data_IF_603921158942
#
_entry.id   IF_603921158942
#
_cell.length_a   1.000
_cell.length_b   1.000
_cell.length_c   1.000
_cell.angle_alpha   90.00
_cell.angle_beta   90.00
_cell.angle_gamma   90.00
#
_symmetry.space_group_name_H-M   'P 1'
#
loop_
_entity.id
_entity.type
_entity.pdbx_description
1 polymer ?
#
# COMPACT_ATOMS: atom_id res chain seq x y z
N UNK A 1 26.32 16.94 15.44
CA UNK A 1 26.32 15.58 15.54
C UNK A 1 25.48 14.99 13.76
N UNK A 2 25.79 14.62 13.10
CA UNK A 2 24.96 14.51 11.72
C UNK A 2 23.83 13.79 12.26
N UNK A 3 22.82 14.24 11.32
CA UNK A 3 21.86 13.17 12.24
C UNK A 3 21.67 12.07 10.84
N UNK A 4 21.68 10.80 11.18
CA UNK A 4 21.57 9.36 10.58
C UNK A 4 20.14 8.46 10.09
N UNK A 5 19.82 8.34 9.16
CA UNK A 5 18.38 8.19 8.42
C UNK A 5 18.94 6.63 7.85
N UNK A 6 18.30 5.54 7.85
CA UNK A 6 17.59 4.25 7.48
C UNK A 6 16.51 4.47 6.40
N UNK A 7 16.91 4.34 4.99
CA UNK A 7 16.41 4.07 4.09
C UNK A 7 15.58 2.63 3.79
N UNK A 8 14.40 1.96 4.57
CA UNK A 8 14.26 1.01 4.63
C UNK A 8 13.66 0.14 3.45
N UNK A 9 14.21 -0.97 3.60
CA UNK A 9 13.94 -2.16 1.85
C UNK A 9 13.77 -3.32 2.61
N UNK A 10 13.00 -4.35 2.15
CA UNK A 10 12.82 -5.99 2.50
C UNK A 10 14.44 -6.56 1.47
N UNK A 11 14.48 -7.96 2.05
CA UNK A 11 15.32 -8.40 1.54
C UNK A 11 16.06 -8.67 0.22
N UNK A 12 15.26 -8.83 -0.41
CA UNK A 12 15.27 -8.74 -1.67
C UNK A 12 15.54 -7.95 -2.56
N UNK A 13 15.62 -7.10 -2.55
CA UNK A 13 16.08 -5.46 -3.03
C UNK A 13 16.75 -4.63 -1.91
N UNK A 14 17.74 -4.80 -0.92
CA UNK A 14 18.45 -4.73 -0.53
C UNK A 14 20.03 -4.80 -1.18
N UNK A 15 20.53 -5.64 -1.07
CA UNK A 15 21.50 -6.26 -2.29
C UNK A 15 21.65 -7.27 -3.20
N UNK A 16 20.83 -6.67 -4.53
CA UNK A 16 19.95 -8.08 -4.96
C UNK A 16 20.93 -8.17 -6.22
N UNK A 17 21.35 -9.89 -6.51
CA UNK A 17 22.30 -10.32 -7.20
C UNK A 17 21.94 -10.29 -8.83
N UNK A 18 20.96 -10.34 -8.87
CA UNK A 18 20.01 -10.65 -10.40
C UNK A 18 19.20 -8.65 -10.28
N UNK A 19 19.62 -8.36 -11.16
CA UNK A 19 18.91 -6.65 -11.24
C UNK A 19 18.24 -6.75 -12.86
N UNK A 20 16.88 -6.74 -13.34
CA UNK A 20 16.04 -6.12 -14.21
C UNK A 20 15.96 -5.03 -14.26
N UNK A 21 14.77 -4.22 -15.14
CA UNK A 21 14.84 -2.83 -15.08
C UNK A 21 13.27 -2.82 -13.89
N UNK A 22 12.66 -3.08 -13.83
CA UNK A 22 11.80 -3.64 -12.67
C UNK A 22 12.68 -2.70 -11.19
N UNK A 23 13.91 -4.01 -10.78
CA UNK A 23 14.56 -3.60 -9.48
C UNK A 23 15.36 -2.77 -9.78
N UNK A 24 15.85 -1.84 -10.93
CA UNK A 24 16.57 -0.71 -11.62
C UNK A 24 15.48 0.14 -11.18
N UNK A 25 14.56 0.62 -11.55
CA UNK A 25 13.33 1.66 -11.05
C UNK A 25 13.84 1.61 -9.44
N UNK A 26 13.52 0.78 -8.84
CA UNK A 26 13.32 0.71 -7.12
C UNK A 26 15.10 1.18 -6.94
N UNK A 27 16.15 0.33 -6.90
CA UNK A 27 17.19 1.16 -6.60
C UNK A 27 17.46 2.09 -7.13
N UNK A 28 17.19 2.78 -8.47
CA UNK A 28 17.27 4.37 -9.02
C UNK A 28 16.79 5.10 -7.80
N UNK A 29 15.05 5.09 -7.62
CA UNK A 29 14.48 5.95 -6.72
C UNK A 29 15.19 6.23 -5.41
N UNK A 30 15.22 4.75 -4.92
CA UNK A 30 15.75 4.89 -3.25
C UNK A 30 17.28 5.17 -3.33
N UNK A 31 18.08 5.24 -4.44
CA UNK A 31 19.45 6.49 -4.50
C UNK A 31 19.39 7.65 -4.72
N UNK A 32 18.31 7.97 -5.68
CA UNK A 32 18.06 9.71 -5.39
C UNK A 32 17.36 10.25 -3.73
N UNK A 33 16.67 9.37 -3.60
CA UNK A 33 16.55 9.89 -1.93
C UNK A 33 17.52 9.92 -0.94
N UNK A 34 18.47 9.30 -1.14
CA UNK A 34 19.49 9.06 -0.22
C UNK A 34 20.37 10.01 -0.90
N UNK A 35 20.59 10.37 -2.08
CA UNK A 35 21.84 11.71 -2.76
C UNK A 35 20.92 12.89 -2.22
N UNK A 36 19.72 13.01 -2.50
CA UNK A 36 18.82 14.28 -2.37
C UNK A 36 19.11 14.43 -0.43
N UNK A 37 19.24 13.29 0.59
CA UNK A 37 19.08 13.30 2.54
C UNK A 37 20.60 13.78 2.46
N UNK A 38 21.67 13.03 2.12
CA UNK A 38 22.76 13.28 1.58
C UNK A 38 23.17 15.12 1.32
N UNK A 39 22.79 15.00 0.75
CA UNK A 39 22.54 17.17 0.13
C UNK A 39 22.17 17.90 1.11
N UNK A 40 21.19 17.44 1.80
CA UNK A 40 20.93 18.19 2.52
C UNK A 40 21.43 17.76 4.03
N UNK A 41 22.74 17.38 4.37
CA UNK A 41 23.57 17.10 5.25
C UNK A 41 23.46 15.81 6.23
N UNK A 42 22.55 15.06 5.70
CA UNK A 42 22.61 13.45 6.62
C UNK A 42 23.22 12.77 6.18
N UNK A 43 23.77 11.42 7.22
CA UNK A 43 24.19 10.32 6.58
C UNK A 43 23.22 9.69 6.49
N UNK A 44 23.53 8.61 5.27
CA UNK A 44 21.85 7.98 5.03
C UNK A 44 22.55 6.28 5.05
N UNK A 45 21.77 5.77 5.11
CA UNK A 45 22.26 4.28 5.03
C UNK A 45 20.39 3.99 4.46
N UNK A 46 20.64 2.69 3.27
CA UNK A 46 19.61 2.00 2.63
C UNK A 46 20.22 0.74 3.41
N UNK A 47 18.87 -0.46 4.32
CA UNK A 47 19.11 -1.20 4.48
C UNK A 47 17.33 -1.95 4.80
N UNK A 48 17.59 -3.41 4.77
CA UNK A 48 16.37 -4.18 4.86
C UNK A 48 16.07 -3.95 6.57
N UNK A 49 14.65 -4.11 6.30
CA UNK A 49 14.23 -3.90 7.57
C UNK A 49 14.00 -5.09 8.95
N UNK A 50 14.27 -6.89 8.29
CA UNK A 50 14.42 -7.73 9.08
C UNK A 50 16.15 -8.03 8.97
N UNK A 51 17.13 -6.86 9.18
CA UNK A 51 18.39 -7.19 9.07
C UNK A 51 18.81 -7.58 10.42
N UNK A 52 19.35 -8.98 10.92
CA UNK A 52 19.76 -9.05 11.97
C UNK A 52 20.75 -8.39 12.42
N UNK A 53 21.98 -7.84 11.74
CA UNK A 53 23.23 -7.32 12.08
C UNK A 53 23.09 -5.71 12.64
N UNK A 54 21.88 -5.28 11.68
CA UNK A 54 21.65 -3.47 11.76
C UNK A 54 21.30 -2.99 13.51
N UNK A 55 21.67 -2.35 13.85
CA UNK A 55 21.88 -1.48 15.48
C UNK A 55 20.92 -0.70 14.99
N UNK A 56 19.77 -0.80 15.40
CA UNK A 56 18.73 0.26 15.44
C UNK A 56 18.71 1.82 15.87
N UNK A 57 19.72 2.09 16.82
CA UNK A 57 20.11 2.97 17.74
C UNK A 57 21.23 3.89 17.07
N UNK A 58 21.61 3.32 16.46
CA UNK A 58 22.80 4.30 15.50
C UNK A 58 21.65 5.02 14.49
N UNK A 59 20.46 4.84 14.36
CA UNK A 59 19.31 6.13 13.50
C UNK A 59 18.63 6.69 14.45
N UNK A 60 18.79 7.90 13.59
CA UNK A 60 18.02 9.16 14.07
C UNK A 60 16.69 8.73 13.52
N UNK A 61 16.43 8.66 12.26
CA UNK A 61 15.10 8.15 11.83
C UNK A 61 15.29 7.26 10.83
N UNK A 62 13.95 6.71 10.53
CA UNK A 62 13.91 5.37 9.10
C UNK A 62 12.58 6.04 8.32
N UNK A 63 13.30 5.74 6.85
CA UNK A 63 12.26 6.12 6.08
C UNK A 63 11.39 5.02 4.99
N UNK A 64 10.43 4.41 5.38
CA UNK A 64 9.56 3.38 4.57
C UNK A 64 9.48 3.28 2.76
N UNK A 65 10.19 2.48 2.33
CA UNK A 65 10.07 2.52 1.19
C UNK A 65 9.94 1.40 0.37
N UNK A 66 10.65 0.38 0.11
CA UNK A 66 10.09 -1.26 -0.60
C UNK A 66 9.95 -2.34 0.21
N UNK A 67 9.58 -1.99 1.59
CA UNK A 67 9.52 -3.21 2.57
C UNK A 67 7.90 -3.86 2.35
N UNK A 68 7.65 -4.52 1.07
CA UNK A 68 6.61 -4.92 0.28
C UNK A 68 6.28 -6.21 1.10
N UNK A 69 7.04 -6.87 1.82
CA UNK A 69 7.10 -8.61 1.85
C UNK A 69 6.38 -8.02 3.28
N UNK A 70 5.94 -7.05 3.82
CA UNK A 70 5.68 -6.86 5.27
C UNK A 70 4.26 -7.98 5.46
N UNK A 71 3.48 -8.24 4.58
CA UNK A 71 2.05 -8.98 5.00
C UNK A 71 2.51 -10.42 4.52
N UNK A 72 3.35 -10.75 3.95
CA UNK A 72 4.06 -12.36 3.97
C UNK A 72 4.71 -12.96 5.14
N UNK A 73 5.65 -11.94 6.10
CA UNK A 73 6.29 -11.83 7.41
C UNK A 73 5.30 -10.90 8.41
N UNK A 74 3.58 -11.20 8.52
CA UNK A 74 3.58 -9.90 8.99
C UNK A 74 3.57 -9.95 10.81
N UNK A 75 3.94 -11.16 11.21
CA UNK A 75 3.69 -11.11 12.78
C UNK A 75 5.51 -11.20 13.04
N UNK A 76 6.20 -11.36 12.13
CA UNK A 76 7.76 -10.60 12.27
C UNK A 76 7.83 -9.28 12.37
N UNK A 77 7.19 -8.82 11.33
CA UNK A 77 6.99 -7.69 10.79
C UNK A 77 6.50 -6.47 12.07
N UNK A 78 5.57 -6.80 12.80
CA UNK A 78 4.88 -6.27 13.46
C UNK A 78 5.45 -6.28 14.70
N UNK A 79 6.54 -7.09 15.13
CA UNK A 79 7.10 -7.53 16.49
C UNK A 79 8.51 -6.33 16.01
N UNK A 80 8.81 -6.64 14.89
CA UNK A 80 10.27 -5.59 14.56
C UNK A 80 9.83 -4.01 14.45
N UNK A 81 8.72 -3.57 14.09
CA UNK A 81 8.08 -2.59 14.08
C UNK A 81 7.63 -1.96 15.41
N UNK A 82 7.29 -2.31 16.19
CA UNK A 82 6.56 -2.02 18.05
C UNK A 82 8.53 -1.86 17.78
N UNK A 83 9.41 -2.93 17.70
CA UNK A 83 10.11 -2.29 18.71
C UNK A 83 11.27 -1.47 18.44
N UNK A 84 11.52 -1.68 17.04
CA UNK A 84 12.20 -0.76 16.26
C UNK A 84 11.72 1.01 16.50
N UNK A 85 10.64 1.36 16.86
CA UNK A 85 10.15 2.24 17.17
C UNK A 85 10.10 3.21 18.80
N UNK A 86 10.78 1.88 19.69
CA UNK A 86 11.33 2.57 20.57
C UNK A 86 12.88 2.97 20.12
N UNK A 87 13.30 2.71 19.34
CA UNK A 87 14.69 3.14 18.70
C UNK A 87 14.82 4.58 17.72
N UNK A 88 14.23 4.56 16.69
CA UNK A 88 14.26 5.19 15.83
C UNK A 88 12.69 5.98 15.28
N UNK A 89 12.97 7.32 15.53
CA UNK A 89 11.94 8.17 14.85
C UNK A 89 11.25 7.53 13.52
N UNK A 90 10.29 6.84 13.20
CA UNK A 90 9.52 6.91 11.57
C UNK A 90 9.44 8.08 11.10
N UNK A 91 9.19 8.13 9.75
CA UNK A 91 8.65 8.63 8.57
C UNK A 91 8.01 8.47 7.99
N UNK A 92 6.57 8.05 8.00
CA UNK A 92 5.64 8.42 8.76
C UNK A 92 5.66 7.99 10.12
N UNK A 93 5.14 8.64 11.00
CA UNK A 93 4.95 8.04 12.26
C UNK A 93 4.10 6.87 12.43
N UNK A 94 4.78 6.10 13.71
CA UNK A 94 4.86 4.71 13.81
C UNK A 94 2.76 4.35 14.02
N UNK A 95 2.26 4.91 14.41
CA UNK A 95 0.57 5.01 14.48
C UNK A 95 0.10 5.23 13.18
N UNK A 96 0.70 5.89 12.16
CA UNK A 96 0.12 6.31 11.10
C UNK A 96 0.43 4.83 10.37
N UNK A 97 1.68 4.51 10.22
CA UNK A 97 1.94 3.03 9.74
C UNK A 97 1.32 2.06 10.19
N UNK A 98 1.17 1.80 11.47
CA UNK A 98 0.38 0.75 11.94
C UNK A 98 -1.19 1.04 11.53
N UNK A 99 -2.13 1.72 11.61
CA UNK A 99 -3.13 2.16 11.45
C UNK A 99 -3.26 1.73 9.55
N UNK A 100 -2.20 1.90 8.33
CA UNK A 100 -2.30 2.43 7.40
C UNK A 100 -2.17 0.85 6.78
N UNK A 101 -1.86 0.00 7.68
CA UNK A 101 -1.43 -1.57 7.52
C UNK A 101 -2.47 -2.46 7.24
N UNK A 102 -3.60 -2.19 7.72
CA UNK A 102 -4.72 -2.81 7.66
C UNK A 102 -6.06 -1.98 6.91
N UNK A 103 -6.68 -2.02 5.86
CA UNK A 103 -7.57 -1.43 4.97
C UNK A 103 -8.96 -1.24 5.79
N UNK A 104 -9.11 -1.67 6.89
CA UNK A 104 -9.98 -1.26 8.22
C UNK A 104 -9.61 0.22 8.52
N UNK A 105 -8.63 0.58 7.91
CA UNK A 105 -8.64 1.81 8.15
C UNK A 105 -9.59 2.84 6.83
N UNK A 106 -10.06 2.71 6.48
CA UNK A 106 -11.25 2.66 5.21
C UNK A 106 -12.56 3.11 5.67
N UNK A 107 -12.95 2.79 7.04
CA UNK A 107 -14.33 2.93 7.93
C UNK A 107 -13.93 3.97 8.44
N UNK A 108 -12.87 5.02 8.69
CA UNK A 108 -11.91 5.67 9.68
C UNK A 108 -12.72 7.35 8.49
N UNK A 109 -13.14 7.17 7.34
CA UNK A 109 -13.25 8.25 6.55
C UNK A 109 -14.83 8.29 6.41
N UNK A 110 -15.07 9.17 7.48
CA UNK A 110 -16.69 9.10 7.35
C UNK A 110 -17.15 10.88 6.29
N UNK A 111 -16.32 11.60 6.67
CA UNK A 111 -16.60 12.75 5.87
C UNK A 111 -16.18 12.40 4.44
N UNK A 112 -15.36 11.09 3.93
CA UNK A 112 -14.85 11.26 2.93
C UNK A 112 -15.82 9.94 1.78
N UNK A 113 -15.71 10.52 0.94
CA UNK A 113 -16.22 9.02 -0.35
C UNK A 113 -15.12 8.13 -0.26
N UNK A 114 -14.95 6.84 0.50
CA UNK A 114 -14.68 6.03 -0.19
C UNK A 114 -15.64 4.88 -0.93
N UNK A 115 -14.61 4.06 -1.93
CA UNK A 115 -15.12 2.53 -2.48
C UNK A 115 -16.38 2.31 -1.78
N UNK A 116 -17.45 1.59 -2.27
CA UNK A 116 -18.63 0.91 -1.22
C UNK A 116 -17.57 -0.50 -1.08
N UNK A 117 -17.68 -0.76 0.32
CA UNK A 117 -16.95 -1.29 0.74
C UNK A 117 -17.52 -2.29 1.92
N UNK A 118 -17.53 -3.52 1.78
CA UNK A 118 -17.64 -4.88 3.01
C UNK A 118 -16.85 -5.11 3.61
N UNK A 119 -16.74 -5.14 5.25
CA UNK A 119 -15.50 -5.84 5.65
C UNK A 119 -16.26 -7.15 6.59
N UNK A 120 -15.17 -8.27 5.92
CA UNK A 120 -16.19 -9.40 6.73
C UNK A 120 -14.80 -10.36 7.51
N UNK A 121 -15.27 -9.92 8.69
CA UNK A 121 -13.78 -10.91 9.87
C UNK A 121 -13.69 -12.16 9.24
N UNK A 122 -12.50 -13.02 9.72
CA UNK A 122 -11.92 -14.40 9.83
C UNK A 122 -13.74 -15.20 10.25
N UNK A 123 -13.72 -16.37 9.73
CA UNK A 123 -14.42 -17.51 9.42
C UNK A 123 -16.43 -17.07 9.42
N UNK A 124 -16.15 -15.93 8.89
CA UNK A 124 -17.33 -15.39 8.70
C UNK A 124 -18.49 -16.22 7.82
N UNK A 125 -19.73 -16.42 7.91
CA UNK A 125 -20.58 -17.31 7.08
C UNK A 125 -21.40 -16.38 6.38
N UNK A 126 -20.71 -16.05 5.02
CA UNK A 126 -21.57 -15.05 4.33
C UNK A 126 -21.15 -16.35 3.00
N UNK A 127 -22.02 -15.19 1.84
CA UNK A 127 -21.65 -16.22 0.51
C UNK A 127 -21.52 -15.23 -0.39
N UNK A 128 -20.47 -14.96 -1.47
CA UNK A 128 -20.80 -14.13 -2.49
C UNK A 128 -21.74 -14.15 -3.17
N UNK A 129 -23.03 -14.86 -3.37
CA UNK A 129 -23.95 -14.63 -3.74
C UNK A 129 -25.11 -13.76 -3.17
N UNK A 130 -24.92 -14.11 -1.90
CA UNK A 130 -25.73 -12.76 -0.91
C UNK A 130 -25.11 -11.88 -0.70
N UNK A 131 -24.19 -11.06 -1.08
CA UNK A 131 -23.26 -10.10 -1.26
C UNK A 131 -23.86 -9.51 -2.45
N UNK A 132 -24.09 -10.26 -3.64
CA UNK A 132 -24.39 -9.24 -5.17
C UNK A 132 -25.89 -9.39 -5.09
N UNK A 133 -26.75 -10.40 -4.19
CA UNK A 133 -28.01 -9.88 -4.36
C UNK A 133 -28.50 -8.98 -3.38
N UNK A 134 -27.33 -8.39 -1.61
CA UNK A 134 -27.84 -7.86 -1.00
C UNK A 134 -27.46 -6.14 -1.40
N UNK A 135 -26.30 -6.18 -1.93
CA UNK A 135 -25.78 -4.66 -2.75
C UNK A 135 -25.70 -4.42 -3.86
N UNK A 136 -27.00 -5.30 -4.83
CA UNK A 136 -26.62 -5.06 -5.97
C UNK A 136 -25.36 -4.62 -7.34
N UNK A 137 -24.54 -5.09 -6.82
CA UNK A 137 -23.55 -4.73 -7.53
C UNK A 137 -23.22 -5.85 -8.79
N UNK A 138 -22.67 -5.24 -9.78
CA UNK A 138 -22.82 -6.47 -10.85
C UNK A 138 -20.99 -7.25 -11.31
N UNK A 139 -20.35 -6.20 -10.26
CA UNK A 139 -19.27 -6.98 -10.16
C UNK A 139 -18.18 -6.53 -9.05
N UNK A 140 -17.57 -7.28 -7.85
CA UNK A 140 -17.19 -7.30 -7.00
C UNK A 140 -15.44 -7.30 -7.43
N UNK A 141 -14.38 -7.13 -6.17
CA UNK A 141 -13.20 -7.56 -5.87
C UNK A 141 -13.06 -7.67 -4.12
N UNK A 142 -12.62 -8.95 -4.10
CA UNK A 142 -12.40 -9.55 -2.48
C UNK A 142 -10.78 -8.91 -2.81
N UNK A 143 -10.37 -9.39 -1.80
CA UNK A 143 -9.25 -8.97 -1.42
C UNK A 143 -8.60 -9.18 0.40
N UNK A 144 -8.10 -9.70 0.89
CA UNK A 144 -7.36 -9.53 2.33
C UNK A 144 -7.30 -8.19 2.86
N UNK A 145 -7.71 -7.96 3.95
CA UNK A 145 -7.17 -6.65 4.46
C UNK A 145 -6.02 -5.92 4.69
N UNK A 146 -5.51 -6.71 5.42
CA UNK A 146 -3.94 -6.56 4.97
C UNK A 146 -3.30 -7.75 4.25
N UNK A 147 -2.90 -6.33 2.95
CA UNK A 147 -1.99 -7.13 1.35
C UNK A 147 -1.35 -5.85 0.82
N UNK A 148 -0.51 -6.54 0.20
CA UNK A 148 -0.09 -5.64 -0.81
C UNK A 148 0.08 -6.12 -2.31
N UNK A 149 0.36 -5.21 -3.33
CA UNK A 149 0.91 -5.58 -4.45
C UNK A 149 0.04 -7.03 -5.29
N UNK A 150 -1.22 -6.39 -4.68
CA UNK A 150 -2.62 -7.39 -6.00
C UNK A 150 -2.68 -8.52 -5.08
N UNK A 151 -1.65 -8.85 -4.08
CA UNK A 151 -1.60 -10.44 -3.21
C UNK A 151 -3.35 -10.96 -2.84
N UNK A 152 -3.55 -11.92 -3.68
CA UNK A 152 -4.97 -12.49 -3.22
C UNK A 152 -6.62 -11.31 -3.43
N UNK A 153 -5.79 -10.69 -4.60
CA UNK A 153 -7.17 -9.75 -5.21
C UNK A 153 -7.48 -10.07 -6.38
N UNK A 154 -8.74 -10.65 -5.95
CA UNK A 154 -9.86 -11.56 -7.47
C UNK A 154 -10.93 -10.24 -7.89
N UNK A 155 -10.95 -10.00 -9.19
CA UNK A 155 -12.18 -9.19 -9.87
C UNK A 155 -12.86 -11.00 -10.00
N UNK A 156 -14.57 -10.82 -9.58
CA UNK A 156 -15.90 -11.31 -9.14
C UNK A 156 -17.13 -11.19 -9.86
N UNK A 157 -17.53 -12.04 -10.86
CA UNK A 157 -18.44 -11.61 -11.30
C UNK A 157 -19.68 -12.85 -11.24
N UNK A 158 -21.44 -12.49 -10.79
CA UNK A 158 -22.12 -13.00 -11.12
C UNK A 158 -22.29 -14.12 -11.72
N UNK A 159 -21.12 -14.71 -12.71
CA UNK A 159 -21.02 -15.95 -13.49
C UNK A 159 -19.73 -16.53 -13.33
N UNK A 160 -19.25 -16.07 -12.66
CA UNK A 160 -17.82 -16.94 -12.15
C UNK A 160 -18.06 -17.10 -10.44
N UNK A 161 -19.25 -16.55 -9.80
CA UNK A 161 -19.52 -17.13 -8.64
C UNK A 161 -18.97 -18.08 -7.80
N UNK A 162 -19.57 -19.17 -8.08
CA UNK A 162 -19.53 -20.79 -7.73
C UNK A 162 -18.08 -20.86 -7.26
N UNK A 163 -17.24 -21.02 -8.32
CA UNK A 163 -15.78 -20.61 -8.53
C UNK A 163 -15.03 -20.22 -7.47
N UNK A 164 -15.61 -18.81 -7.33
CA UNK A 164 -14.94 -18.20 -6.88
C UNK A 164 -14.87 -18.24 -5.43
N UNK A 165 -16.76 -18.61 -4.80
CA UNK A 165 -16.73 -19.18 -3.25
C UNK A 165 -16.29 -19.85 -2.57
N UNK A 166 -15.35 -20.93 -3.58
CA UNK A 166 -14.35 -21.82 -3.14
C UNK A 166 -13.03 -20.94 -2.37
N UNK A 167 -12.47 -19.88 -3.45
CA UNK A 167 -11.38 -19.41 -3.61
C UNK A 167 -11.84 -18.27 -2.05
N UNK A 168 -12.77 -17.51 -1.97
CA UNK A 168 -13.13 -16.74 -1.00
C UNK A 168 -13.47 -17.97 0.49
N UNK A 169 -13.96 -18.35 0.82
CA UNK A 169 -14.06 -19.08 2.00
C UNK A 169 -12.84 -19.98 2.67
N UNK A 170 -11.71 -20.25 1.61
CA UNK A 170 -10.32 -20.38 1.97
C UNK A 170 -9.56 -18.98 2.52
N UNK A 171 -9.62 -18.17 1.74
CA UNK A 171 -9.51 -16.97 2.24
C UNK A 171 -10.01 -16.25 3.58
N UNK A 172 -11.00 -16.37 3.43
CA UNK A 172 -11.77 -16.04 4.70
C UNK A 172 -11.61 -16.83 6.40
N UNK A 173 -11.10 -17.96 6.05
CA UNK A 173 -11.12 -18.49 6.76
C UNK A 173 -9.24 -18.74 7.66
N UNK A 174 -8.78 -17.82 6.88
CA UNK A 174 -7.04 -17.42 7.22
C UNK A 174 -6.99 -15.87 7.50
N UNK A 175 -8.02 -15.18 6.84
CA UNK A 175 -7.80 -13.60 6.65
C UNK A 175 -8.99 -12.88 7.09
N UNK A 176 -8.87 -11.75 7.37
CA UNK A 176 -9.95 -10.91 7.12
C UNK A 176 -10.34 -10.53 5.86
N UNK A 177 -11.28 -10.17 5.62
CA UNK A 177 -11.72 -9.91 4.18
C UNK A 177 -12.24 -8.17 3.99
N UNK A 178 -11.90 -7.51 2.86
CA UNK A 178 -12.88 -6.51 2.05
C UNK A 178 -13.06 -6.93 0.94
N UNK A 179 -14.71 -6.98 0.65
CA UNK A 179 -15.33 -7.17 -0.51
C UNK A 179 -15.44 -5.52 -1.12
N UNK A 180 -15.53 -5.06 -1.98
CA UNK A 180 -15.72 -3.93 -2.81
C UNK A 180 -16.01 -3.68 -4.05
N UNK A 181 -17.41 -2.75 -4.38
CA UNK A 181 -17.49 -2.55 -5.68
C UNK A 181 -16.75 -2.36 -6.60
N UNK A 182 -16.64 -3.47 -7.62
CA UNK A 182 -15.64 -3.24 -8.71
C UNK A 182 -15.64 -1.88 -9.12
N UNK A 183 -14.78 -0.77 -9.41
CA UNK A 183 -14.75 0.99 -10.25
C UNK A 183 -14.50 0.17 -11.44
N UNK A 184 -15.15 0.51 -12.65
CA UNK A 184 -15.29 0.14 -14.19
C UNK A 184 -14.27 1.35 -14.76
N UNK A 185 -14.10 2.25 -14.81
CA UNK A 185 -13.16 3.71 -14.58
C UNK A 185 -11.61 2.87 -14.06
N UNK A 186 -11.35 2.23 -13.41
CA UNK A 186 -9.93 1.56 -13.51
C UNK A 186 -9.64 0.85 -14.79
N UNK A 187 -10.82 0.35 -16.01
CA UNK A 187 -10.44 0.05 -16.72
C UNK A 187 -10.32 1.05 -18.23
N UNK A 188 -10.95 1.85 -18.11
CA UNK A 188 -11.13 2.33 -19.10
C UNK A 188 -10.48 3.91 -18.59
N UNK A 189 -10.20 4.45 -17.86
CA UNK A 189 -9.42 6.06 -17.35
C UNK A 189 -8.20 5.35 -17.02
N UNK A 190 -7.79 4.66 -15.62
CA UNK A 190 -6.69 4.19 -15.10
C UNK A 190 -7.28 4.25 -13.56
N UNK A 191 -6.13 4.75 -12.90
CA UNK A 191 -6.14 5.21 -11.32
C UNK A 191 -4.70 6.02 -10.99
N UNK A 192 -5.49 7.17 -10.29
CA UNK A 192 -4.82 8.36 -10.41
C UNK A 192 -4.14 8.18 -8.95
N UNK A 193 -2.74 8.31 -9.12
CA UNK A 193 -1.92 8.11 -7.37
C UNK A 193 -1.74 9.48 -7.51
N UNK A 194 -1.98 9.80 -6.07
CA UNK A 194 -1.82 11.53 -5.80
C UNK A 194 -0.62 11.48 -4.49
N UNK A 195 0.49 11.92 -5.04
CA UNK A 195 1.42 12.12 -3.53
C UNK A 195 1.58 13.72 -2.51
N UNK A 196 1.45 13.98 -2.01
CA UNK A 196 1.04 14.65 -0.72
C UNK A 196 1.73 14.73 0.21
N UNK A 197 3.34 15.84 0.84
CA UNK A 197 4.08 15.74 1.55
C UNK A 197 3.55 16.92 2.46
N UNK A 198 3.89 16.52 3.65
CA UNK A 198 3.53 17.58 4.98
C UNK A 198 2.09 18.48 5.04
N UNK A 199 0.96 17.43 4.59
CA UNK A 199 -0.52 18.07 4.45
C UNK A 199 -0.46 18.56 2.85
N UNK A 200 0.45 18.42 2.05
CA UNK A 200 0.44 19.36 0.57
C UNK A 200 0.82 18.60 -0.48
N UNK A 201 -0.22 18.76 -1.53
CA UNK A 201 -0.01 18.06 -2.73
C UNK A 201 1.27 18.31 -3.68
N UNK A 202 1.86 17.23 -3.82
CA UNK A 202 3.03 17.58 -4.49
C UNK A 202 2.93 17.24 -6.38
N UNK A 203 2.54 16.19 -6.61
CA UNK A 203 2.20 15.46 -8.18
C UNK A 203 1.25 14.64 -8.15
N UNK A 204 0.81 14.01 -9.37
CA UNK A 204 -0.05 12.89 -9.17
C UNK A 204 0.51 12.33 -10.80
N UNK A 205 0.37 11.00 -10.94
CA UNK A 205 0.46 10.06 -11.51
C UNK A 205 -0.62 9.10 -12.06
N UNK A 206 -0.76 8.64 -13.34
CA UNK A 206 -1.84 8.01 -13.54
C UNK A 206 -1.12 6.81 -14.12
N UNK A 207 -1.84 5.69 -13.52
CA UNK A 207 -1.46 3.94 -13.67
C UNK A 207 -2.53 3.65 -14.76
N UNK A 208 -2.31 3.40 -15.41
CA UNK A 208 -3.34 2.11 -16.32
C UNK A 208 -2.58 0.70 -16.31
N UNK A 209 -3.15 -0.20 -16.00
CA UNK A 209 -3.18 -1.71 -16.41
C UNK A 209 -3.11 -1.90 -17.60
N UNK A 210 -2.42 -3.20 -18.16
CA UNK A 210 -2.62 -3.89 -19.25
C UNK A 210 -4.07 -3.81 -19.71
N UNK A 211 -4.10 -4.03 -21.19
CA UNK A 211 -5.27 -4.20 -21.75
C UNK A 211 -6.21 -5.56 -21.53
N UNK A 212 -7.55 -5.70 -20.95
CA UNK A 212 -8.20 -6.65 -20.12
C UNK A 212 -7.54 -7.06 -18.70
N UNK A 213 -6.61 -6.25 -18.55
CA UNK A 213 -6.44 -6.36 -16.60
C UNK A 213 -6.73 -5.34 -16.16
N UNK A 214 -7.21 -4.95 -14.88
CA UNK A 214 -7.42 -4.13 -13.61
C UNK A 214 -6.92 -4.02 -12.94
N UNK A 215 -5.25 -4.41 -13.09
CA UNK A 215 -3.92 -4.59 -11.98
C UNK A 215 -3.16 -3.14 -12.81
N UNK A 216 -3.15 -2.20 -12.05
CA UNK A 216 -2.14 -1.24 -13.01
C UNK A 216 -1.02 -0.30 -12.56
N UNK A 217 -0.17 -1.88 -11.58
CA UNK A 217 0.76 -1.98 -10.93
C UNK A 217 2.17 -2.63 -12.46
N UNK A 218 3.14 -2.19 -12.18
CA UNK A 218 4.07 -2.27 -13.53
C UNK A 218 4.56 -3.41 -13.55
N UNK A 219 4.38 -4.31 -12.24
CA UNK A 219 4.86 -5.19 -12.29
C UNK A 219 3.88 -6.42 -13.02
N UNK A 220 3.04 -5.84 -13.33
CA UNK A 220 1.57 -6.47 -14.00
C UNK A 220 1.55 -6.08 -15.36
N UNK A 221 2.69 -5.02 -16.23
CA UNK A 221 2.71 -4.35 -17.33
C UNK A 221 1.69 -3.08 -17.73
N UNK A 222 1.12 -2.54 -16.55
CA UNK A 222 0.70 -1.22 -17.04
C UNK A 222 1.82 -0.50 -16.96
N UNK A 223 1.38 0.75 -17.08
CA UNK A 223 2.54 2.34 -17.52
C UNK A 223 2.00 3.42 -16.11
N UNK A 224 2.80 3.92 -16.40
CA UNK A 224 2.50 4.85 -15.72
C UNK A 224 3.23 6.53 -16.07
N UNK A 225 2.19 7.34 -16.11
CA UNK A 225 2.78 8.74 -17.01
C UNK A 225 2.18 10.20 -15.86
N UNK A 226 3.15 11.24 -15.54
CA UNK A 226 2.25 12.65 -15.18
C UNK A 226 0.92 12.57 -15.57
N UNK A 227 0.44 13.10 -14.23
CA UNK A 227 -1.22 13.66 -14.24
C UNK A 227 -1.14 14.91 -13.80
N UNK A 228 -2.26 16.02 -15.00
CA UNK A 228 -2.19 16.82 -14.28
C UNK A 228 -3.09 17.38 -13.47
N UNK A 229 -3.82 17.04 -12.32
CA UNK A 229 -4.81 16.90 -11.61
C UNK A 229 -5.42 18.15 -11.01
N UNK A 230 -6.62 18.36 -11.09
CA UNK A 230 -7.65 19.72 -11.15
C UNK A 230 -7.32 19.81 -9.86
N UNK A 231 -7.94 21.16 -9.54
CA UNK A 231 -8.21 22.07 -8.41
C UNK A 231 -8.80 20.81 -7.13
N UNK A 232 -9.93 20.35 -7.43
CA UNK A 232 -10.89 19.92 -6.57
C UNK A 232 -10.40 17.98 -6.70
N UNK A 233 -9.42 17.68 -7.38
CA UNK A 233 -8.63 16.51 -7.42
C UNK A 233 -7.80 16.64 -5.88
N UNK A 234 -6.94 17.87 -5.91
CA UNK A 234 -6.17 18.15 -5.46
C UNK A 234 -6.70 18.79 -3.59
N UNK A 235 -8.03 19.46 -3.46
CA UNK A 235 -8.88 19.47 -2.13
C UNK A 235 -8.83 17.81 -2.15
N UNK A 236 -9.80 16.76 -2.61
CA UNK A 236 -9.53 15.95 -2.29
C UNK A 236 -8.88 15.28 -1.61
N UNK A 237 -7.27 15.25 -2.26
CA UNK A 237 -6.23 14.47 -1.71
C UNK A 237 -6.00 14.88 -0.54
N UNK A 238 -5.80 16.55 -0.31
CA UNK A 238 -5.53 17.04 0.91
C UNK A 238 -6.48 16.93 2.08
N UNK A 239 -7.82 16.52 1.73
CA UNK A 239 -8.85 16.75 2.02
C UNK A 239 -8.42 15.24 2.58
N UNK A 240 -8.41 13.92 2.37
CA UNK A 240 -7.68 12.62 2.72
C UNK A 240 -7.29 12.56 3.65
N UNK A 241 -6.07 13.32 3.24
CA UNK A 241 -4.25 13.60 4.22
C UNK A 241 -4.82 14.12 5.59
N UNK A 242 -5.70 15.12 5.69
CA UNK A 242 -6.24 15.47 7.05
C UNK A 242 -6.84 15.03 7.38
N UNK A 243 -7.80 14.00 7.44
CA UNK A 243 -8.68 13.12 8.05
C UNK A 243 -7.75 12.20 8.59
N UNK A 244 -6.74 11.27 8.19
CA UNK A 244 -5.91 10.46 8.59
C UNK A 244 -5.81 10.51 10.39
N UNK A 245 -6.33 9.23 10.86
CA UNK A 245 -6.17 9.34 12.29
C UNK A 245 -4.55 9.74 13.11
N UNK A 246 -3.65 9.72 12.36
CA UNK A 246 -2.25 10.44 12.70
C UNK A 246 -1.72 10.88 11.87
N UNK A 247 -1.96 12.63 11.45
CA UNK A 247 -1.19 13.61 10.79
C UNK A 247 -0.34 12.65 10.11
N UNK A 248 0.34 12.67 8.81
CA UNK A 248 1.89 12.48 8.45
C UNK A 248 2.81 13.86 8.84
N UNK A 249 4.00 13.21 8.96
CA UNK A 249 4.99 14.48 9.06
C UNK A 249 5.00 15.45 7.91
#
# INVERSE_FOLDING_TARGET
MTKKIAILTEDRYENPLKKNSYINNILIEDFLLLKALESAGFTVSRVSWSSKIVNWEHFDYAIFRTTWDYFERLDEFLVWLHDCSKKVKFLNNFDLIKWNLDKNYLKDFNSIGIVPSLFVKKKTTITLADVFQEKGWDKIVIKPTISAAAWNTHLITKKNTDKMEIIFNRLNTNFEMIIQQFQENVLSFGEISMVVFGGRFSHAVLKKGKKNDFRVQDDFGGSVSLYNATKKEIAFAEKVVSGCFCQPI
#
